data_IF_900576715243
#
_entry.id   IF_900576715243
#
_cell.length_a   1.000
_cell.length_b   1.000
_cell.length_c   1.000
_cell.angle_alpha   90.00
_cell.angle_beta   90.00
_cell.angle_gamma   90.00
#
_symmetry.space_group_name_H-M   'P 1'
#
loop_
_entity.id
_entity.type
_entity.pdbx_description
1 polymer ?
#
# COMPACT_ATOMS: atom_id res chain seq x y z
N UNK A 1 -37.05 -17.76 15.41
CA UNK A 1 -35.62 -17.92 15.55
C UNK A 1 -35.06 -17.22 14.78
N UNK A 2 -33.87 -16.39 15.21
CA UNK A 2 -32.90 -15.61 13.99
C UNK A 2 -31.60 -16.17 14.32
N UNK A 3 -31.44 -16.69 12.82
CA UNK A 3 -30.00 -17.14 12.87
C UNK A 3 -29.21 -15.59 13.14
N UNK A 4 -28.21 -15.69 13.69
CA UNK A 4 -27.14 -14.92 14.00
C UNK A 4 -26.24 -14.95 13.29
N UNK A 5 -26.37 -14.25 12.07
CA UNK A 5 -24.99 -14.48 11.16
C UNK A 5 -23.31 -13.83 11.36
N UNK A 6 -22.86 -14.88 11.91
CA UNK A 6 -21.20 -15.07 12.65
C UNK A 6 -20.78 -14.67 11.44
N UNK A 7 -20.67 -13.63 11.09
CA UNK A 7 -19.79 -12.87 10.25
C UNK A 7 -18.32 -12.84 10.97
N UNK A 8 -17.47 -14.06 10.41
CA UNK A 8 -16.25 -14.23 10.88
C UNK A 8 -15.59 -13.13 10.34
N UNK A 9 -15.22 -11.64 11.04
CA UNK A 9 -14.77 -10.80 10.11
C UNK A 9 -12.88 -11.82 10.09
N UNK A 10 -12.93 -12.20 8.67
CA UNK A 10 -11.71 -12.64 8.07
C UNK A 10 -10.79 -11.81 8.83
N UNK A 11 -10.04 -12.45 9.46
CA UNK A 11 -8.88 -11.64 10.20
C UNK A 11 -8.02 -10.99 9.40
N UNK A 12 -8.10 -9.53 10.10
CA UNK A 12 -7.15 -8.34 9.80
C UNK A 12 -5.28 -8.88 9.39
N UNK A 13 -5.47 -9.70 9.81
CA UNK A 13 -3.96 -10.76 10.16
C UNK A 13 -4.02 -10.82 8.45
N UNK A 14 -4.59 -11.68 8.26
CA UNK A 14 -4.56 -12.03 5.95
C UNK A 14 -4.23 -10.62 5.81
N UNK A 15 -4.60 -9.46 5.98
CA UNK A 15 -4.60 -8.62 5.18
C UNK A 15 -3.07 -7.95 4.79
N UNK A 16 -2.07 -7.81 5.74
CA UNK A 16 -0.73 -7.54 5.92
C UNK A 16 0.09 -8.57 5.75
N UNK A 17 -0.17 -9.94 5.48
CA UNK A 17 0.59 -11.02 5.28
C UNK A 17 1.19 -10.96 4.38
N UNK A 18 3.21 -10.67 4.61
CA UNK A 18 4.12 -11.25 3.87
C UNK A 18 4.94 -11.60 4.52
N UNK A 19 5.06 -12.97 3.88
CA UNK A 19 6.25 -13.49 4.40
C UNK A 19 7.54 -13.20 3.79
N UNK A 20 8.95 -13.51 4.75
CA UNK A 20 10.26 -13.08 4.00
C UNK A 20 10.64 -13.78 2.79
N UNK A 21 9.92 -14.53 2.27
CA UNK A 21 10.46 -15.79 1.04
C UNK A 21 9.52 -15.12 0.17
N UNK A 22 8.57 -14.10 0.32
CA UNK A 22 7.82 -13.37 -0.68
C UNK A 22 8.36 -11.74 -0.51
N UNK A 23 9.01 -11.51 0.06
CA UNK A 23 9.33 -10.38 -0.04
C UNK A 23 10.43 -10.38 -1.30
N UNK A 24 10.22 -8.39 -1.95
CA UNK A 24 10.96 -8.37 -2.47
C UNK A 24 11.33 -6.66 -2.11
N UNK A 25 12.92 -6.15 -2.69
CA UNK A 25 13.19 -4.79 -2.27
C UNK A 25 13.70 -3.96 -3.61
N UNK A 26 13.23 -2.86 -3.32
CA UNK A 26 13.54 -1.89 -4.38
C UNK A 26 13.97 -0.55 -4.07
N UNK A 27 14.74 0.20 -4.90
CA UNK A 27 15.11 1.73 -4.60
C UNK A 27 14.01 2.21 -5.37
N UNK A 28 13.52 2.91 -4.54
CA UNK A 28 12.34 3.93 -5.77
C UNK A 28 12.80 5.68 -5.56
N UNK A 29 12.61 6.27 -6.10
CA UNK A 29 12.53 7.83 -5.98
C UNK A 29 10.96 8.52 -5.58
N UNK A 30 10.99 9.05 -4.30
CA UNK A 30 9.88 9.75 -3.78
C UNK A 30 10.07 11.13 -3.76
N UNK A 31 8.83 11.64 -3.74
CA UNK A 31 9.28 13.38 -3.13
C UNK A 31 8.93 13.80 -1.79
N UNK A 32 9.88 13.73 -0.99
CA UNK A 32 9.83 13.99 0.19
C UNK A 32 10.62 15.03 0.95
N UNK A 33 10.28 15.58 1.38
CA UNK A 33 10.89 17.32 2.35
C UNK A 33 10.79 18.26 1.09
N UNK A 34 11.74 19.35 1.82
CA UNK A 34 11.60 20.58 1.04
C UNK A 34 12.35 20.64 -0.62
N UNK A 35 13.43 19.51 -0.69
CA UNK A 35 13.64 19.78 -1.86
C UNK A 35 13.71 18.91 -3.23
N UNK A 36 12.04 18.10 -2.92
CA UNK A 36 11.34 17.85 -3.53
C UNK A 36 11.41 16.59 -4.39
N UNK A 37 12.76 15.50 -3.86
CA UNK A 37 13.08 14.54 -4.23
C UNK A 37 14.11 13.69 -3.55
N UNK A 38 14.12 12.21 -2.95
CA UNK A 38 14.40 11.55 -2.40
C UNK A 38 14.71 10.03 -3.01
N UNK A 39 15.41 9.39 -2.61
CA UNK A 39 14.89 7.65 -2.79
C UNK A 39 14.97 6.79 -1.75
N UNK A 40 14.05 6.00 -1.77
CA UNK A 40 14.03 4.96 -0.79
C UNK A 40 13.90 3.78 -1.03
N UNK A 41 14.69 3.14 -0.40
CA UNK A 41 14.47 1.48 -0.23
C UNK A 41 13.18 0.84 0.28
N UNK A 42 12.26 0.31 -0.83
CA UNK A 42 10.78 -0.17 -0.02
C UNK A 42 11.28 -1.93 -0.15
N UNK A 43 10.52 -2.64 0.47
CA UNK A 43 10.45 -4.01 1.05
C UNK A 43 9.02 -4.17 1.26
N UNK A 44 8.40 -5.09 0.04
CA UNK A 44 7.19 -5.23 -0.20
C UNK A 44 7.18 -6.76 -0.54
N UNK A 45 5.87 -7.15 -0.25
CA UNK A 45 4.89 -8.38 -1.18
C UNK A 45 4.26 -8.18 -2.29
N UNK A 46 4.12 -8.72 -3.13
CA UNK A 46 3.52 -8.47 -4.44
C UNK A 46 3.24 -9.90 -5.10
N UNK A 47 1.52 -9.49 -5.54
CA UNK A 47 0.76 -10.39 -6.14
C UNK A 47 0.01 -10.22 -7.69
N UNK A 48 0.31 -10.44 -8.09
CA UNK A 48 -0.03 -10.27 -10.10
C UNK A 48 -1.19 -11.22 -10.07
N UNK A 49 -2.37 -10.64 -10.59
CA UNK A 49 -3.24 -11.57 -11.59
C UNK A 49 -3.74 -10.92 -12.74
N UNK A 50 -3.26 -11.76 -13.44
CA UNK A 50 -3.26 -11.89 -15.47
C UNK A 50 -3.89 -12.72 -15.53
N UNK A 51 -5.32 -13.24 -15.78
CA UNK A 51 -5.95 -12.06 -15.73
C UNK A 51 -6.45 -11.78 -14.21
N UNK A 52 -7.08 -10.48 -13.87
CA UNK A 52 -7.73 -9.91 -12.87
C UNK A 52 -8.41 -10.98 -12.31
N UNK A 53 -8.04 -10.98 -11.01
CA UNK A 53 -9.07 -12.13 -10.09
C UNK A 53 -9.76 -11.34 -8.92
N UNK A 54 -11.24 -12.33 -8.32
CA UNK A 54 -12.05 -11.72 -7.93
C UNK A 54 -12.31 -12.44 -6.74
N UNK A 55 -12.56 -12.24 -5.21
CA UNK A 55 -12.51 -12.55 -3.77
C UNK A 55 -10.97 -12.77 -3.40
N UNK A 56 -10.12 -11.43 -3.49
CA UNK A 56 -9.00 -11.64 -3.45
C UNK A 56 -8.70 -11.01 -1.88
N UNK A 57 -9.69 -10.09 -1.31
CA UNK A 57 -9.49 -9.77 -0.05
C UNK A 57 -10.83 -8.98 0.50
N UNK A 58 -11.42 -9.24 1.24
CA UNK A 58 -12.81 -8.17 2.22
C UNK A 58 -12.48 -7.01 1.84
N UNK A 59 -11.41 -6.16 1.60
CA UNK A 59 -11.76 -4.99 1.37
C UNK A 59 -11.95 -4.62 -0.09
N UNK A 60 -13.04 -5.30 -0.51
CA UNK A 60 -13.71 -5.20 -2.02
C UNK A 60 -14.63 -5.73 -2.13
N UNK A 61 -15.65 -4.33 -1.26
CA UNK A 61 -17.36 -5.14 -1.00
C UNK A 61 -18.10 -5.15 -2.42
N UNK A 62 -17.50 -4.82 -3.04
CA UNK A 62 -18.32 -4.80 -4.53
C UNK A 62 -17.58 -6.01 -5.57
N UNK A 63 -16.81 -7.02 -5.11
CA UNK A 63 -16.04 -7.96 -5.76
C UNK A 63 -15.56 -7.58 -6.76
N UNK A 64 -14.84 -6.70 -6.62
CA UNK A 64 -13.85 -6.07 -8.15
C UNK A 64 -13.33 -6.82 -8.86
N UNK A 65 -12.86 -7.18 -9.64
CA UNK A 65 -11.41 -8.18 -10.45
C UNK A 65 -10.32 -6.85 -9.53
N UNK A 66 -9.97 -7.77 -9.34
CA UNK A 66 -8.20 -7.18 -8.94
C UNK A 66 -7.50 -7.54 -9.72
N UNK A 67 -6.21 -6.36 -10.03
CA UNK A 67 -5.20 -6.93 -10.77
C UNK A 67 -4.32 -7.15 -10.20
N UNK A 68 -3.65 -6.31 -8.93
CA UNK A 68 -2.71 -6.91 -8.01
C UNK A 68 -3.01 -6.57 -6.53
N UNK A 69 -2.63 -7.20 -6.16
CA UNK A 69 -2.08 -7.03 -4.41
C UNK A 69 -0.78 -6.85 -3.58
N UNK A 70 -0.33 -5.59 -3.44
CA UNK A 70 0.89 -5.24 -2.58
C UNK A 70 0.83 -5.22 -0.77
N UNK A 71 1.85 -5.58 -0.33
CA UNK A 71 1.85 -5.19 1.07
C UNK A 71 3.10 -4.39 1.28
N UNK A 72 3.21 -3.35 2.00
CA UNK A 72 4.56 -2.37 1.94
C UNK A 72 4.64 -3.16 3.62
N UNK A 73 6.12 -3.73 3.71
CA UNK A 73 6.45 -4.53 4.94
C UNK A 73 7.38 -3.28 5.83
N UNK A 74 8.38 -2.60 4.95
CA UNK A 74 9.29 -1.51 5.27
C UNK A 74 9.82 -0.60 4.68
N UNK A 75 10.41 0.84 4.81
CA UNK A 75 10.80 1.65 3.95
C UNK A 75 11.87 2.49 4.67
N UNK A 76 13.23 2.07 4.15
CA UNK A 76 14.35 2.44 4.46
C UNK A 76 14.98 3.70 3.67
N UNK A 77 14.98 5.27 4.51
CA UNK A 77 15.63 5.89 3.77
C UNK A 77 16.97 5.84 2.83
N UNK A 78 17.14 6.04 1.81
CA UNK A 78 18.62 6.19 1.33
C UNK A 78 19.32 7.34 0.97
N UNK A 79 20.16 7.98 2.23
CA UNK A 79 21.23 9.39 2.18
C UNK A 79 20.48 10.25 2.95
N UNK A 80 19.37 10.12 3.98
CA UNK A 80 18.73 10.86 4.56
C UNK A 80 18.06 10.41 5.29
N UNK A 81 17.86 11.28 6.76
CA UNK A 81 16.67 10.57 7.72
C UNK A 81 15.79 11.68 8.27
N UNK A 82 14.68 11.00 8.65
CA UNK A 82 13.52 12.00 8.94
C UNK A 82 12.37 10.90 10.22
N UNK A 83 12.11 11.82 10.83
CA UNK A 83 10.94 11.34 12.07
C UNK A 83 9.50 11.56 11.45
N UNK A 84 9.11 11.80 9.91
CA UNK A 84 7.64 12.21 9.45
C UNK A 84 7.50 10.74 9.15
N UNK A 85 7.05 10.15 9.43
CA UNK A 85 6.55 8.36 9.36
C UNK A 85 5.56 8.54 8.10
N UNK A 86 4.54 9.17 8.63
CA UNK A 86 3.18 9.62 7.89
C UNK A 86 3.47 10.11 6.14
N UNK A 87 4.53 11.28 6.73
CA UNK A 87 4.61 11.65 4.69
C UNK A 87 5.84 10.65 4.37
N UNK A 88 6.77 9.89 5.05
CA UNK A 88 7.13 8.78 4.37
C UNK A 88 6.45 7.59 3.91
N UNK A 89 5.37 7.43 4.48
CA UNK A 89 4.32 6.13 3.69
C UNK A 89 4.00 6.60 2.92
N UNK A 90 2.99 8.22 2.89
CA UNK A 90 2.17 8.75 1.89
C UNK A 90 3.34 8.92 0.00
N UNK A 91 4.48 9.11 0.42
CA UNK A 91 5.07 9.64 -0.55
C UNK A 91 5.63 8.22 -1.10
N UNK A 92 5.65 7.22 -0.22
CA UNK A 92 6.13 6.09 -0.96
C UNK A 92 5.18 5.18 -1.47
N UNK A 93 4.05 4.85 -1.13
CA UNK A 93 2.49 4.14 -1.75
C UNK A 93 2.26 5.60 -2.82
N UNK A 94 2.44 6.88 -2.58
CA UNK A 94 2.24 7.50 -4.12
C UNK A 94 3.39 7.07 -5.21
N UNK A 95 4.17 7.31 -4.67
CA UNK A 95 5.37 6.61 -5.92
C UNK A 95 5.62 5.20 -6.35
N UNK A 96 4.63 4.58 -5.43
CA UNK A 96 4.18 3.02 -6.12
C UNK A 96 3.33 2.65 -7.56
N UNK A 97 1.62 4.01 -7.01
CA UNK A 97 0.86 3.41 -7.46
C UNK A 97 -0.06 4.80 -8.11
N UNK A 98 0.43 5.99 -8.60
CA UNK A 98 0.11 6.93 -8.51
C UNK A 98 0.04 7.81 -10.09
N UNK A 99 1.73 7.50 -10.11
CA UNK A 99 2.64 8.27 -11.27
C UNK A 99 2.87 7.64 -12.42
N UNK A 100 1.86 7.51 -13.18
CA UNK A 100 1.56 6.65 -14.43
C UNK A 100 2.84 7.31 -15.10
N UNK A 101 3.58 6.67 -15.96
CA UNK A 101 4.55 7.57 -17.22
C UNK A 101 5.76 7.80 -16.67
N UNK A 102 6.10 7.47 -15.48
CA UNK A 102 7.82 8.00 -15.17
C UNK A 102 7.73 7.50 -13.46
N UNK A 103 6.58 6.78 -12.82
CA UNK A 103 6.54 5.81 -11.60
C UNK A 103 6.47 4.44 -11.65
N UNK A 104 7.62 3.40 -11.28
CA UNK A 104 7.91 2.27 -11.02
C UNK A 104 6.41 1.57 -11.09
N UNK A 105 5.56 1.17 -12.04
CA UNK A 105 4.32 0.48 -11.81
C UNK A 105 4.36 -0.73 -11.44
N UNK A 106 4.20 -1.33 -10.53
CA UNK A 106 4.42 -2.02 -9.87
C UNK A 106 3.19 -3.23 -9.54
N UNK A 107 2.59 -4.30 -10.05
CA UNK A 107 2.79 -5.39 -11.46
C UNK A 107 2.66 -4.86 -12.76
N UNK A 108 3.09 -5.40 -13.81
CA UNK A 108 2.56 -4.94 -15.39
C UNK A 108 2.01 -6.88 -15.37
N UNK A 109 0.62 -6.80 -15.25
CA UNK A 109 -0.08 -7.30 -16.67
C UNK A 109 0.40 -6.68 -17.54
N UNK A 110 0.88 -7.39 -18.79
CA UNK A 110 1.48 -7.09 -20.15
C UNK A 110 0.05 -6.77 -20.59
N UNK A 111 0.27 -5.31 -20.93
CA UNK A 111 -0.49 -4.53 -21.64
C UNK A 111 -2.17 -5.42 -21.81
N UNK A 112 -2.99 -4.25 -21.10
CA UNK A 112 -4.45 -4.12 -22.32
C UNK A 112 -6.02 -3.24 -21.46
N UNK A 113 -5.33 -3.15 -19.87
CA UNK A 113 -6.30 -3.12 -18.63
C UNK A 113 -6.47 -1.28 -18.48
N UNK A 114 -7.38 -0.84 -19.86
CA UNK A 114 -7.66 0.67 -19.46
C UNK A 114 -8.17 1.26 -17.80
N UNK A 115 -8.73 0.11 -17.17
CA UNK A 115 -9.26 0.20 -15.68
C UNK A 115 -8.28 -0.92 -14.88
N UNK A 116 -7.55 -0.74 -13.91
CA UNK A 116 -7.14 -1.30 -13.07
C UNK A 116 -7.42 -1.20 -11.22
N UNK A 117 -7.45 -2.45 -10.84
CA UNK A 117 -8.00 -2.87 -9.38
C UNK A 117 -7.17 -2.77 -9.35
N UNK A 118 -6.20 -2.59 -7.82
CA UNK A 118 -5.23 -2.53 -6.84
C UNK A 118 -5.78 -2.45 -5.62
N UNK A 119 -4.80 -3.51 -4.81
CA UNK A 119 -5.29 -3.89 -3.40
C UNK A 119 -3.76 -3.13 -2.76
N UNK A 120 -3.77 -2.31 -2.05
CA UNK A 120 -2.39 -2.06 -1.23
C UNK A 120 -2.64 -2.01 0.00
N UNK A 121 -1.62 -2.28 0.91
CA UNK A 121 -1.67 -2.51 2.25
C UNK A 121 -0.26 -2.10 3.05
N UNK A 122 -0.14 -1.38 4.10
CA UNK A 122 0.67 -1.64 4.83
C UNK A 122 0.34 -1.09 6.40
N UNK A 123 1.23 -1.19 7.16
CA UNK A 123 1.33 -1.85 8.93
C UNK A 123 0.75 -0.12 9.06
N UNK A 124 -0.25 -0.01 9.93
CA UNK A 124 -0.87 1.18 10.97
C UNK A 124 0.01 1.43 11.29
N UNK A 125 0.23 0.43 12.56
CA UNK A 125 1.55 1.00 13.17
C UNK A 125 2.85 0.60 13.29
N UNK A 126 3.70 1.52 13.43
CA UNK A 126 5.35 1.62 12.87
C UNK A 126 5.88 2.15 13.94
N UNK A 127 7.20 1.90 13.75
CA UNK A 127 8.65 2.61 14.62
C UNK A 127 9.66 2.58 13.87
N UNK A 128 10.65 3.23 13.75
CA UNK A 128 11.97 3.71 12.85
C UNK A 128 12.62 2.65 13.93
N UNK A 129 13.42 1.59 13.01
CA UNK A 129 14.38 0.83 13.52
C UNK A 129 15.80 1.87 14.09
N UNK A 130 16.41 0.41 14.36
CA UNK A 130 18.04 1.27 14.80
C UNK A 130 18.73 1.09 13.34
N UNK A 131 18.25 0.95 11.90
CA UNK A 131 18.30 1.48 10.70
C UNK A 131 17.93 2.44 10.36
N UNK A 132 17.21 3.07 11.25
CA UNK A 132 16.41 4.49 10.92
C UNK A 132 15.34 3.54 9.48
N UNK A 133 14.98 2.68 9.11
CA UNK A 133 13.66 2.38 8.46
C UNK A 133 12.86 2.39 9.27
N UNK A 134 11.62 3.01 8.54
CA UNK A 134 10.07 2.43 8.65
C UNK A 134 10.17 1.04 9.10
N UNK A 135 9.13 0.35 9.95
CA UNK A 135 8.98 -0.83 9.93
C UNK A 135 7.98 -0.80 10.57
N UNK A 136 7.04 -1.95 10.73
CA UNK A 136 5.44 -2.74 11.48
C UNK A 136 6.45 -2.44 13.17
N UNK A 137 5.21 -2.33 13.76
CA UNK A 137 5.85 -2.85 14.85
C UNK A 137 5.32 -4.21 15.36
N UNK A 138 5.54 -4.95 16.24
CA UNK A 138 5.27 -6.29 16.68
C UNK A 138 3.53 -6.49 16.42
N UNK A 139 2.74 -7.68 15.85
CA UNK A 139 1.81 -7.72 15.12
C UNK A 139 0.74 -6.19 15.19
N UNK A 140 1.22 -5.69 14.36
CA UNK A 140 0.57 -4.16 14.16
C UNK A 140 -0.45 -4.18 13.35
N UNK A 141 -1.78 -3.76 13.35
CA UNK A 141 -2.68 -3.61 12.80
C UNK A 141 -2.32 -3.19 11.07
N UNK A 142 -3.41 -3.25 10.71
CA UNK A 142 -3.40 -3.27 8.80
C UNK A 142 -4.08 -1.96 8.60
N UNK A 143 -3.48 -0.80 7.49
CA UNK A 143 -4.29 -0.40 6.86
C UNK A 143 -4.54 -1.29 5.42
N UNK A 144 -5.50 -1.54 4.65
CA UNK A 144 -5.44 -1.61 3.56
C UNK A 144 -6.61 -0.80 2.55
N UNK A 145 -5.90 -0.38 1.32
CA UNK A 145 -6.66 0.39 0.34
C UNK A 145 -7.16 -0.10 -1.09
N UNK A 146 -8.58 -0.21 -1.10
CA UNK A 146 -8.77 -0.04 -2.92
C UNK A 146 -8.57 0.63 -3.93
N UNK A 147 -8.21 1.12 -4.54
CA UNK A 147 -7.93 2.19 -5.80
C UNK A 147 -7.95 1.36 -6.94
N UNK A 148 -8.84 1.97 -7.71
CA UNK A 148 -8.84 2.15 -9.19
C UNK A 148 -7.97 3.06 -9.62
N UNK A 149 -7.29 2.70 -10.40
CA UNK A 149 -6.45 3.63 -11.57
C UNK A 149 -6.73 3.50 -12.86
N UNK A 150 -7.57 4.81 -13.65
CA UNK A 150 -7.85 4.71 -14.98
C UNK A 150 -7.21 5.47 -15.81
N UNK A 151 -6.71 4.55 -17.21
CA UNK A 151 -5.53 5.29 -17.53
C UNK A 151 -6.22 6.62 -18.53
N UNK A 152 -4.91 7.38 -19.11
CA UNK A 152 -5.59 8.51 -19.77
C UNK A 152 -5.39 8.44 -21.11
N UNK A 153 -5.65 8.53 -22.38
CA UNK A 153 -5.01 8.81 -23.66
C UNK A 153 -3.79 9.58 -23.46
N UNK A 154 -3.55 10.21 -22.50
CA UNK A 154 -2.02 11.38 -22.30
C UNK A 154 -1.15 10.86 -21.00
N UNK A 155 -1.41 9.43 -21.14
CA UNK A 155 -0.50 8.70 -19.99
C UNK A 155 -0.37 9.41 -18.75
N UNK A 156 -1.42 10.06 -18.58
CA UNK A 156 -2.03 10.13 -17.03
C UNK A 156 -2.90 9.17 -16.91
N UNK A 157 -2.75 8.80 -15.83
CA UNK A 157 -3.92 8.10 -14.62
C UNK A 157 -4.63 8.89 -13.36
N UNK A 158 -5.68 8.74 -13.88
CA UNK A 158 -7.08 8.90 -12.85
C UNK A 158 -7.29 7.84 -11.60
N UNK A 159 -6.78 8.65 -10.43
CA UNK A 159 -6.82 7.71 -9.67
C UNK A 159 -8.31 7.91 -8.60
N UNK A 160 -8.64 7.08 -8.06
CA UNK A 160 -9.70 6.86 -7.48
C UNK A 160 -9.51 5.57 -6.43
N UNK A 161 -9.79 6.40 -4.99
CA UNK A 161 -10.51 5.26 -3.95
C UNK A 161 -11.66 4.75 -3.94
N UNK A 162 -11.29 3.41 -4.33
CA UNK A 162 -12.80 3.31 -3.75
C UNK A 162 -13.19 2.44 -2.21
N UNK A 163 -12.30 2.22 -1.68
CA UNK A 163 -12.34 1.65 -0.32
C UNK A 163 -11.24 1.60 0.77
N UNK A 164 -11.47 2.09 1.35
CA UNK A 164 -10.65 2.45 3.11
C UNK A 164 -10.75 1.42 3.59
N UNK A 165 -10.39 0.49 4.61
CA UNK A 165 -10.11 -0.96 5.62
C UNK A 165 -9.03 -0.56 6.35
N UNK A 166 -9.43 0.11 7.75
CA UNK A 166 -8.81 0.48 8.94
C UNK A 166 -9.12 -0.82 9.67
N UNK A 167 -7.51 -1.73 9.91
CA UNK A 167 -8.08 -2.52 11.03
C UNK A 167 -8.25 -1.19 12.47
N UNK A 168 -9.53 -1.72 13.16
CA UNK A 168 -9.66 -1.36 14.10
C UNK A 168 -9.09 -1.17 15.69
N UNK A 169 -8.02 -2.20 15.41
CA UNK A 169 -6.91 -2.02 16.65
C UNK A 169 -6.12 -0.83 16.47
N UNK A 170 -5.75 -0.49 17.75
CA UNK A 170 -4.99 0.56 18.80
C UNK A 170 -3.50 0.08 18.14
N UNK A 171 -2.82 1.09 18.01
CA UNK A 171 -1.43 0.66 18.80
C UNK A 171 -0.90 0.71 19.96
N UNK A 172 0.19 0.37 20.15
CA UNK A 172 0.84 0.19 21.23
C UNK A 172 1.18 1.57 21.32
N UNK A 173 1.68 1.61 23.08
CA UNK A 173 1.81 3.49 23.14
C UNK A 173 3.31 3.11 22.94
N UNK A 174 4.43 2.73 22.15
CA UNK A 174 5.81 2.92 21.66
C UNK A 174 5.98 2.93 20.07
N UNK A 175 4.25 2.78 19.47
CA UNK A 175 4.19 2.72 18.21
C UNK A 175 3.72 4.32 17.58
N UNK A 176 4.02 4.63 16.42
CA UNK A 176 3.67 6.07 15.87
C UNK A 176 2.49 4.98 15.00
N UNK A 177 1.34 5.93 15.41
CA UNK A 177 0.08 5.54 14.52
C UNK A 177 -0.01 6.71 13.31
N UNK A 178 -0.37 5.81 11.71
CA UNK A 178 -0.55 6.39 10.69
C UNK A 178 -2.07 6.34 10.47
N UNK A 179 -2.40 7.40 9.72
CA UNK A 179 -3.84 7.17 8.95
C UNK A 179 -3.92 6.71 7.91
N UNK A 180 -4.91 5.70 7.72
CA UNK A 180 -4.97 4.75 7.42
C UNK A 180 -5.37 5.71 5.11
N UNK A 181 -5.00 6.27 5.49
CA UNK A 181 -5.81 7.18 4.47
C UNK A 181 -4.88 6.76 3.14
N UNK A 182 -5.65 7.03 1.56
CA UNK A 182 -4.69 5.98 0.63
C UNK A 182 -4.03 7.86 -0.11
N UNK A 183 -2.79 8.32 -0.11
CA UNK A 183 -2.56 9.07 -0.93
C UNK A 183 -3.09 9.68 -2.08
N UNK A 184 -3.42 10.87 -2.74
CA UNK A 184 -4.19 10.96 -3.95
C UNK A 184 -3.61 11.89 -4.76
N UNK A 185 -2.41 12.20 -4.37
CA UNK A 185 -1.31 13.57 -4.96
C UNK A 185 -0.43 12.99 -5.73
N UNK A 186 0.37 12.89 -6.94
CA UNK A 186 1.59 12.30 -7.80
C UNK A 186 2.75 13.16 -7.21
N UNK A 187 3.31 12.96 -7.73
CA UNK A 187 4.62 13.48 -7.26
C UNK A 187 5.54 13.96 -8.96
N UNK A 188 5.40 14.95 -8.81
CA UNK A 188 5.55 15.59 -10.30
C UNK A 188 7.17 16.10 -10.67
#
# INVERSE_FOLDING_TARGET
>A
MLFLASTTRATAQDNCRCLPSEEQSQLIKICFGPTGSAFVKVTYCNESYCPPKKGVQPCNPDNLPISARTVIKSICPDGFTTTDAQGLMNATVAAIGICCGNGTFFPQCPESERIFNWIVSWPKCVVFNADRCLVACLDAPCCTNLVQFERTGTGECITRVLSECPDDRTCDADCITLDCKYPTKCCY
#
